data_IF_816835619473
#
_entry.id   IF_816835619473
#
_cell.length_a   1.000
_cell.length_b   1.000
_cell.length_c   1.000
_cell.angle_alpha   90.00
_cell.angle_beta   90.00
_cell.angle_gamma   90.00
#
_symmetry.space_group_name_H-M   'P 1'
#
loop_
_entity.id
_entity.type
_entity.pdbx_description
1 polymer ?
#
# COMPACT_ATOMS: atom_id res chain seq x y z
N UNK A 1 5.89 19.49 -19.86
CA UNK A 1 5.42 17.76 -20.82
C UNK A 1 4.94 17.16 -19.62
N UNK A 2 4.28 16.34 -20.35
CA UNK A 2 3.29 15.05 -19.50
C UNK A 2 3.51 14.22 -20.17
N UNK A 3 3.67 12.77 -19.93
CA UNK A 3 3.84 11.64 -20.46
C UNK A 3 2.76 10.56 -19.37
N UNK A 4 2.04 9.61 -20.20
CA UNK A 4 1.16 8.91 -19.86
C UNK A 4 2.11 7.47 -20.03
N UNK A 5 2.77 7.52 -18.96
CA UNK A 5 3.12 5.54 -18.86
C UNK A 5 2.02 4.22 -18.81
N UNK A 6 1.20 4.01 -18.49
CA UNK A 6 0.20 3.13 -18.22
C UNK A 6 0.59 2.04 -16.73
N UNK A 7 0.43 1.26 -17.29
CA UNK A 7 0.71 0.44 -16.40
C UNK A 7 2.09 -0.05 -16.48
N UNK A 8 2.82 -0.03 -15.38
CA UNK A 8 4.12 -0.25 -14.92
C UNK A 8 4.24 -1.63 -13.66
N UNK A 9 5.14 -2.34 -14.31
CA UNK A 9 5.41 -3.96 -12.93
C UNK A 9 6.39 -3.30 -12.68
N UNK A 10 7.79 -2.64 -13.09
CA UNK A 10 8.70 -2.63 -11.94
C UNK A 10 9.39 -0.98 -11.74
N UNK A 11 8.14 -0.71 -10.92
CA UNK A 11 7.80 0.56 -10.11
C UNK A 11 9.49 1.37 -9.40
N UNK A 12 10.18 0.27 -9.42
CA UNK A 12 11.51 0.32 -8.48
C UNK A 12 12.18 1.00 -9.47
N UNK A 13 12.38 0.71 -10.79
CA UNK A 13 12.96 1.63 -11.84
C UNK A 13 12.51 3.10 -11.87
N UNK A 14 11.16 3.58 -12.31
CA UNK A 14 10.64 4.63 -12.10
C UNK A 14 10.63 5.62 -10.64
N UNK A 15 10.67 5.19 -9.15
CA UNK A 15 10.92 5.53 -8.46
C UNK A 15 12.50 5.82 -8.31
N UNK A 16 13.56 5.15 -8.76
CA UNK A 16 14.78 5.41 -8.78
C UNK A 16 14.93 7.33 -9.61
N UNK A 17 14.20 7.23 -10.74
CA UNK A 17 14.57 8.59 -11.93
C UNK A 17 13.44 9.63 -11.22
N UNK A 18 12.37 9.29 -10.69
CA UNK A 18 11.43 10.29 -9.95
C UNK A 18 12.60 11.13 -8.78
N UNK A 19 11.80 12.48 -8.52
CA UNK A 19 11.98 13.16 -7.46
C UNK A 19 11.24 13.54 -6.67
N UNK A 20 9.65 13.38 -6.71
CA UNK A 20 8.71 13.62 -6.13
C UNK A 20 7.97 12.93 -6.23
N UNK A 21 7.03 12.39 -4.97
CA UNK A 21 6.25 11.52 -5.48
C UNK A 21 4.57 12.74 -4.98
N UNK A 22 3.62 12.11 -5.51
CA UNK A 22 2.40 12.86 -5.44
C UNK A 22 1.03 12.12 -5.12
N UNK A 23 0.25 11.78 -3.57
CA UNK A 23 -0.74 10.88 -3.88
C UNK A 23 -2.01 11.95 -3.70
N UNK A 24 -2.57 12.51 -4.45
CA UNK A 24 -3.45 13.28 -4.26
C UNK A 24 -5.25 12.54 -3.44
N UNK A 25 -5.36 11.40 -3.09
CA UNK A 25 -6.19 10.72 -3.15
C UNK A 25 -7.03 11.37 -2.28
N UNK A 26 -8.59 11.17 -3.09
CA UNK A 26 -9.63 11.93 -2.53
C UNK A 26 -10.80 11.38 -1.59
N UNK A 27 -10.78 9.78 -1.61
CA UNK A 27 -11.25 9.11 -0.82
C UNK A 27 -10.92 7.54 -0.32
N UNK A 28 -10.89 6.63 0.30
CA UNK A 28 -10.46 5.66 0.95
C UNK A 28 -9.44 5.15 0.84
N UNK A 29 -8.35 6.05 1.44
CA UNK A 29 -7.23 5.29 2.02
C UNK A 29 -6.55 4.49 2.66
N UNK A 30 -6.62 2.88 2.44
CA UNK A 30 -6.45 2.41 3.88
C UNK A 30 -5.12 2.35 4.63
N UNK A 31 -3.91 1.36 3.65
CA UNK A 31 -2.51 1.89 4.11
C UNK A 31 -1.69 1.95 2.80
N UNK A 32 -1.03 3.02 2.25
CA UNK A 32 -0.88 4.13 1.08
C UNK A 32 0.66 3.05 0.45
N UNK A 33 0.37 1.83 0.33
CA UNK A 33 1.43 1.46 -0.47
C UNK A 33 2.52 2.04 -0.73
N UNK A 34 1.95 2.33 -1.69
CA UNK A 34 2.75 3.41 -2.76
C UNK A 34 3.30 4.71 -2.54
N UNK A 35 2.91 5.13 -0.93
CA UNK A 35 3.75 6.23 -0.28
C UNK A 35 4.59 5.67 0.63
N UNK A 36 4.80 4.31 0.90
CA UNK A 36 5.73 3.36 1.61
C UNK A 36 6.85 2.74 0.89
N UNK A 37 6.50 2.80 -0.53
CA UNK A 37 7.52 2.39 -1.73
C UNK A 37 7.92 3.95 -2.29
N UNK A 38 7.68 4.81 -2.20
CA UNK A 38 8.55 5.73 -1.96
C UNK A 38 9.54 6.20 -1.15
N UNK A 39 9.09 6.39 -0.05
CA UNK A 39 9.22 6.92 1.23
C UNK A 39 10.57 5.88 1.34
N UNK A 40 10.46 4.42 0.79
CA UNK A 40 11.47 3.36 1.11
C UNK A 40 13.03 3.58 0.03
N UNK A 41 12.48 4.29 -1.47
CA UNK A 41 12.78 4.51 -2.44
C UNK A 41 14.10 6.12 -1.83
N UNK A 42 13.46 6.75 -0.75
CA UNK A 42 13.66 8.00 -0.20
C UNK A 42 13.31 9.19 -1.22
N UNK A 43 12.35 9.35 -1.62
CA UNK A 43 11.48 10.28 -2.06
C UNK A 43 10.27 10.91 -1.16
N UNK A 44 10.55 12.44 -1.02
CA UNK A 44 9.54 13.18 -0.33
C UNK A 44 8.22 12.91 -1.34
N UNK A 45 7.47 12.28 -0.10
CA UNK A 45 5.91 12.17 -0.83
C UNK A 45 5.01 13.35 -0.46
N UNK A 46 4.24 14.32 -1.38
CA UNK A 46 3.10 15.27 -0.80
C UNK A 46 1.61 14.67 -1.24
N UNK A 47 0.94 14.11 -0.20
CA UNK A 47 -0.07 13.33 -0.12
C UNK A 47 -0.99 14.13 0.50
N UNK A 48 -2.33 13.52 0.35
CA UNK A 48 -3.49 13.59 0.82
C UNK A 48 -3.71 13.29 2.37
N UNK A 49 -4.17 14.20 3.54
CA UNK A 49 -4.66 13.63 4.67
C UNK A 49 -5.55 13.42 5.09
N UNK A 50 -5.98 11.75 4.75
CA UNK A 50 -6.62 11.18 4.59
C UNK A 50 -6.80 9.68 4.90
N UNK A 51 -7.42 8.78 5.61
CA UNK A 51 -6.97 7.15 5.71
C UNK A 51 -5.69 7.10 6.33
N UNK A 52 -5.25 5.91 6.67
CA UNK A 52 -3.86 5.41 7.08
C UNK A 52 -2.51 6.54 6.65
N UNK A 53 -2.78 7.46 5.58
CA UNK A 53 -1.80 8.16 5.62
C UNK A 53 -1.31 9.40 6.17
N UNK A 54 -1.78 9.78 7.09
CA UNK A 54 -1.14 10.67 8.69
C UNK A 54 -0.54 9.25 9.15
N UNK A 55 -0.52 8.18 9.48
CA UNK A 55 0.30 7.21 9.98
C UNK A 55 1.46 6.86 9.05
N UNK A 56 1.41 7.29 8.21
CA UNK A 56 2.66 6.89 7.38
C UNK A 56 3.44 8.18 7.17
N UNK A 57 3.27 9.34 6.91
CA UNK A 57 3.93 10.44 6.51
C UNK A 57 3.61 11.08 8.22
N UNK A 58 4.94 11.84 8.20
CA UNK A 58 5.46 12.96 9.67
C UNK A 58 5.03 14.06 8.70
N UNK A 59 4.14 14.63 9.07
CA UNK A 59 4.06 16.34 8.48
C UNK A 59 4.70 16.91 8.21
N UNK A 60 5.85 17.61 7.15
CA UNK A 60 6.95 18.85 7.05
C UNK A 60 8.25 17.91 7.77
N UNK A 61 8.42 17.04 8.03
CA UNK A 61 9.35 15.64 8.39
C UNK A 61 9.56 15.14 7.24
N UNK A 62 8.68 13.72 6.67
CA UNK A 62 9.28 13.06 6.03
C UNK A 62 8.51 13.22 4.34
N UNK A 63 7.80 14.15 4.52
CA UNK A 63 6.79 14.31 3.17
C UNK A 63 5.73 15.65 3.52
N UNK A 64 5.06 15.72 2.93
CA UNK A 64 3.98 16.95 3.33
C UNK A 64 2.25 16.32 2.98
N UNK A 65 1.42 16.50 3.97
CA UNK A 65 0.26 16.30 4.19
C UNK A 65 -0.58 17.71 3.42
N UNK A 66 -1.67 17.60 2.91
CA UNK A 66 -2.43 18.67 2.46
C UNK A 66 -3.87 18.19 2.52
N UNK A 67 -4.85 19.11 2.72
CA UNK A 67 -5.84 18.94 2.75
C UNK A 67 -6.34 18.25 1.33
N UNK A 68 -7.73 17.30 1.26
CA UNK A 68 -8.26 16.80 -0.08
C UNK A 68 -8.79 17.72 -0.39
N UNK A 69 -8.99 18.10 -2.00
CA UNK A 69 -9.32 18.91 -2.76
C UNK A 69 -8.49 19.87 -3.49
N UNK A 70 -7.60 20.56 -2.40
CA UNK A 70 -6.82 21.64 -2.10
C UNK A 70 -6.00 21.51 -3.50
N UNK A 71 -6.28 22.17 -4.84
CA UNK A 71 -5.03 21.98 -5.48
C UNK A 71 -3.96 23.25 -4.72
N UNK A 72 -4.51 24.34 -4.29
CA UNK A 72 -3.34 25.30 -4.15
C UNK A 72 -2.15 25.02 -2.78
N UNK A 73 -2.79 24.47 -2.26
CA UNK A 73 -1.89 23.93 -1.42
C UNK A 73 -1.21 22.61 -1.96
N UNK A 74 -1.15 21.34 -3.09
CA UNK A 74 -0.96 20.38 -3.67
C UNK A 74 0.29 21.34 -4.25
N UNK A 75 0.08 22.32 -4.83
CA UNK A 75 1.17 23.16 -5.80
C UNK A 75 2.03 23.78 -4.91
N UNK A 76 1.88 24.29 -3.98
CA UNK A 76 2.77 25.36 -3.08
C UNK A 76 3.77 24.03 -2.75
N UNK A 77 3.39 22.60 -2.23
CA UNK A 77 4.37 22.14 -1.74
C UNK A 77 5.21 21.34 -2.85
N UNK A 78 4.21 20.95 -3.80
CA UNK A 78 5.11 20.52 -4.60
C UNK A 78 6.33 21.67 -5.12
N UNK A 79 6.31 23.00 -5.85
CA UNK A 79 6.89 23.81 -5.43
C UNK A 79 8.07 24.43 -4.62
N UNK A 80 7.63 24.33 -3.60
CA UNK A 80 8.85 24.45 -2.68
C UNK A 80 10.10 23.26 -2.57
N UNK A 81 9.48 21.79 -2.80
CA UNK A 81 10.07 20.50 -3.02
C UNK A 81 10.87 20.46 -4.11
N UNK A 82 10.45 21.18 -5.53
CA UNK A 82 11.31 21.89 -6.58
C UNK A 82 12.44 22.57 -6.38
N UNK A 83 12.14 24.06 -5.60
CA UNK A 83 13.12 24.78 -5.19
C UNK A 83 13.82 24.38 -3.79
N UNK A 84 13.36 23.82 -3.57
CA UNK A 84 14.53 22.97 -2.28
C UNK A 84 14.83 21.56 -2.48
N UNK A 85 16.17 21.51 -3.34
CA UNK A 85 17.15 20.14 -3.23
C UNK A 85 17.35 19.67 -2.02
N UNK A 86 17.82 20.50 -1.00
CA UNK A 86 18.14 19.71 0.51
C UNK A 86 17.43 19.11 1.19
N UNK A 87 16.12 20.55 1.03
CA UNK A 87 14.89 19.98 1.93
C UNK A 87 14.35 18.48 1.14
N UNK A 88 14.20 18.09 -0.27
CA UNK A 88 13.95 17.08 -0.85
C UNK A 88 14.59 16.14 -0.59
N UNK A 89 16.20 16.07 -0.33
CA UNK A 89 16.99 15.10 0.38
C UNK A 89 16.67 14.47 1.68
N UNK A 90 16.51 15.68 2.49
CA UNK A 90 16.85 15.61 3.73
C UNK A 90 15.22 14.51 3.57
N UNK A 91 13.85 15.05 3.66
CA UNK A 91 12.99 14.42 3.74
C UNK A 91 12.82 13.13 2.94
N UNK A 92 13.23 13.12 2.07
CA UNK A 92 13.46 11.60 1.94
C UNK A 92 14.03 10.95 2.35
N UNK A 93 14.85 11.21 2.82
CA UNK A 93 16.00 9.85 3.99
C UNK A 93 15.43 10.07 5.28
N UNK A 94 14.58 10.48 5.60
CA UNK A 94 13.90 10.97 7.06
C UNK A 94 13.00 8.99 6.86
N UNK A 95 12.44 9.70 5.61
CA UNK A 95 11.33 8.96 4.54
C UNK A 95 11.55 7.50 5.05
N UNK A 96 12.96 7.27 4.33
CA UNK A 96 13.34 5.80 4.38
C UNK A 96 13.55 5.38 5.66
N UNK A 97 13.77 6.04 6.76
CA UNK A 97 14.66 5.91 7.85
C UNK A 97 13.29 5.29 8.45
N UNK A 98 12.23 5.91 8.45
CA UNK A 98 11.16 5.95 9.17
C UNK A 98 10.33 4.60 8.53
N UNK A 99 10.43 4.24 7.31
CA UNK A 99 9.76 2.43 6.77
C UNK A 99 10.88 1.96 7.04
N UNK A 100 12.04 1.86 7.02
CA UNK A 100 12.71 0.99 7.72
C UNK A 100 12.31 0.20 9.13
N UNK A 101 12.23 1.28 9.51
CA UNK A 101 11.65 1.28 11.19
C UNK A 101 10.68 0.64 11.64
N UNK A 102 9.57 0.80 10.80
CA UNK A 102 7.88 0.73 11.38
C UNK A 102 7.44 0.10 10.33
N UNK A 103 7.80 -0.28 8.63
CA UNK A 103 7.06 -0.66 7.73
C UNK A 103 7.36 -1.50 7.14
N UNK A 104 9.00 -2.06 7.54
CA UNK A 104 9.47 -3.18 6.83
C UNK A 104 8.60 -4.34 6.93
N UNK A 105 8.70 -5.24 5.86
CA UNK A 105 8.10 -6.90 6.23
C UNK A 105 8.75 -7.55 7.60
N UNK A 106 10.08 -7.26 7.63
CA UNK A 106 10.61 -8.10 8.76
C UNK A 106 10.35 -8.03 10.07
N UNK A 107 10.15 -6.17 10.20
CA UNK A 107 9.06 -5.94 11.55
C UNK A 107 7.60 -5.84 11.74
N UNK A 108 6.88 -6.11 10.45
CA UNK A 108 5.26 -6.66 10.68
C UNK A 108 5.31 -8.25 10.88
N UNK A 109 6.56 -8.98 10.10
CA UNK A 109 6.42 -10.80 10.80
C UNK A 109 6.23 -10.70 12.10
N UNK A 110 7.48 -10.10 12.39
CA UNK A 110 7.82 -9.92 14.17
C UNK A 110 6.43 -9.57 15.07
N UNK A 111 6.08 -8.73 14.43
CA UNK A 111 4.85 -8.25 15.89
C UNK A 111 3.66 -9.13 15.11
N UNK A 112 3.72 -9.77 14.09
CA UNK A 112 2.57 -10.71 14.09
C UNK A 112 2.69 -11.82 14.73
N UNK A 113 4.21 -12.34 14.47
CA UNK A 113 4.33 -13.42 15.57
C UNK A 113 4.13 -13.52 16.64
N UNK A 114 4.67 -11.95 17.45
CA UNK A 114 4.53 -11.66 18.86
C UNK A 114 3.41 -11.90 19.56
N UNK A 115 1.95 -11.23 18.59
CA UNK A 115 0.56 -11.32 18.49
C UNK A 115 0.02 -12.99 18.38
N UNK A 116 0.47 -13.63 17.62
CA UNK A 116 -0.10 -15.09 18.05
C UNK A 116 0.60 -15.97 19.00
N UNK A 117 1.68 -15.34 19.43
CA UNK A 117 2.35 -16.29 20.49
C UNK A 117 1.89 -15.48 21.95
N UNK A 118 1.75 -14.42 21.83
CA UNK A 118 0.65 -13.99 23.39
C UNK A 118 -1.13 -14.15 23.18
N UNK A 119 -1.13 -14.43 22.12
CA UNK A 119 -2.89 -15.75 22.05
C UNK A 119 -2.66 -16.89 22.48
N UNK A 120 -1.63 -17.21 22.10
CA UNK A 120 -1.59 -19.18 22.63
C UNK A 120 -0.96 -19.14 23.91
N UNK A 121 -0.44 -17.95 24.58
CA UNK A 121 0.35 -18.40 25.93
C UNK A 121 -0.95 -17.61 26.87
N UNK A 122 -1.56 -17.12 26.10
CA UNK A 122 -3.02 -16.33 27.09
C UNK A 122 -4.35 -17.37 27.10
N UNK A 123 -4.20 -18.35 26.83
CA UNK A 123 -4.52 -19.94 27.39
C UNK A 123 -5.96 -19.95 27.38
N UNK A 124 -7.01 -18.93 26.50
CA UNK A 124 -8.21 -18.52 26.35
C UNK A 124 -8.54 -19.42 25.19
N UNK A 125 -8.39 -20.82 25.09
CA UNK A 125 -9.30 -21.37 24.24
C UNK A 125 -10.49 -21.39 24.48
N UNK A 126 -11.34 -21.15 23.17
CA UNK A 126 -12.97 -21.33 23.59
C UNK A 126 -13.51 -22.36 23.95
N UNK A 127 -13.98 -21.97 24.99
CA UNK A 127 -14.35 -22.80 26.08
C UNK A 127 -16.11 -23.63 25.39
N UNK A 128 -15.99 -23.57 23.55
CA UNK A 128 -16.87 -24.24 22.88
C UNK A 128 -16.46 -24.77 21.75
N UNK A 129 -16.97 -26.13 22.25
CA UNK A 129 -16.50 -27.21 21.03
C UNK A 129 -15.71 -27.13 20.06
N UNK A 130 -14.62 -26.29 19.83
CA UNK A 130 -13.95 -26.02 18.29
C UNK A 130 -12.67 -27.29 18.36
N UNK A 131 -13.04 -27.86 17.43
CA UNK A 131 -12.85 -29.44 16.79
C UNK A 131 -11.13 -28.98 16.53
N UNK A 132 -9.96 -29.33 16.77
CA UNK A 132 -8.95 -29.23 16.39
C UNK A 132 -8.65 -29.65 15.53
N UNK A 133 -7.48 -28.83 14.68
CA UNK A 133 -7.34 -28.85 13.29
C UNK A 133 -7.42 -30.69 13.43
N UNK A 134 -7.69 -31.41 12.36
CA UNK A 134 -7.52 -32.85 11.64
C UNK A 134 -6.26 -32.92 11.55
N UNK A 135 -5.89 -33.87 11.52
CA UNK A 135 -3.60 -34.43 11.56
C UNK A 135 -3.83 -34.19 10.37
N UNK A 136 -4.84 -33.68 9.12
CA UNK A 136 -4.35 -33.24 7.97
C UNK A 136 -4.02 -31.90 7.85
N UNK A 137 -4.34 -30.87 8.58
CA UNK A 137 -3.31 -29.78 8.69
C UNK A 137 -1.85 -29.73 9.34
N UNK A 138 -1.90 -30.85 10.11
CA UNK A 138 -0.76 -31.00 10.95
C UNK A 138 0.27 -31.52 9.62
N UNK A 139 0.01 -32.16 8.73
CA UNK A 139 0.62 -32.76 7.50
C UNK A 139 0.75 -32.34 6.63
N UNK A 140 0.00 -31.44 6.51
CA UNK A 140 0.02 -30.16 5.75
C UNK A 140 1.84 -29.15 5.85
N UNK A 141 2.93 -29.44 5.06
CA UNK A 141 3.89 -29.33 4.97
C UNK A 141 3.68 -27.82 4.08
N UNK A 142 3.60 -26.82 5.11
CA UNK A 142 3.79 -25.26 4.16
C UNK A 142 5.29 -25.33 3.75
N UNK A 143 5.30 -25.79 2.28
CA UNK A 143 6.51 -24.85 1.45
C UNK A 143 6.13 -23.69 0.65
N UNK A 144 7.35 -23.00 1.44
CA UNK A 144 7.17 -21.92 1.04
C UNK A 144 7.52 -21.70 -0.42
N UNK A 145 7.03 -20.75 -0.95
CA UNK A 145 7.13 -20.53 -2.34
C UNK A 145 8.70 -20.03 -2.80
N UNK A 146 9.45 -20.53 -3.27
CA UNK A 146 10.92 -20.33 -3.56
C UNK A 146 10.98 -18.88 -4.01
N UNK A 147 11.83 -17.97 -3.09
CA UNK A 147 12.26 -16.31 -3.72
C UNK A 147 12.35 -16.29 -5.48
N UNK A 148 11.20 -15.83 -5.66
CA UNK A 148 11.69 -15.70 -7.11
C UNK A 148 12.37 -15.20 -7.86
N UNK A 149 13.62 -15.40 -7.97
CA UNK A 149 14.63 -15.20 -8.63
C UNK A 149 14.70 -15.07 -9.80
N UNK A 150 14.05 -13.31 -10.47
CA UNK A 150 14.60 -13.85 -12.32
C UNK A 150 14.10 -14.14 -13.30
N UNK A 151 12.87 -14.10 -14.31
CA UNK A 151 12.86 -14.03 -15.64
C UNK A 151 12.33 -15.68 -15.94
N UNK A 152 11.33 -15.71 -16.21
CA UNK A 152 10.65 -16.67 -17.59
C UNK A 152 8.97 -16.63 -17.28
N UNK A 153 8.27 -15.73 -18.35
CA UNK A 153 7.53 -15.89 -18.66
C UNK A 153 5.91 -16.56 -18.28
N UNK A 154 5.20 -15.04 -17.44
CA UNK A 154 4.13 -14.87 -16.93
C UNK A 154 3.06 -15.53 -17.79
N UNK A 155 2.64 -16.58 -18.11
CA UNK A 155 1.24 -16.60 -18.97
C UNK A 155 0.20 -15.88 -18.24
N UNK A 156 -0.59 -15.70 -19.37
CA UNK A 156 -1.72 -14.89 -19.22
C UNK A 156 -3.05 -15.63 -18.38
N UNK A 157 -3.61 -14.52 -17.27
CA UNK A 157 -4.86 -15.12 -17.19
C UNK A 157 -5.83 -14.94 -18.46
N UNK A 158 -6.84 -16.08 -18.22
CA UNK A 158 -7.71 -16.04 -19.47
C UNK A 158 -8.89 -15.19 -19.44
N UNK A 159 -9.30 -14.76 -20.09
CA UNK A 159 -10.37 -13.79 -19.61
C UNK A 159 -11.80 -14.33 -19.76
N UNK A 160 -12.26 -14.36 -18.44
CA UNK A 160 -13.68 -14.56 -18.15
C UNK A 160 -14.75 -13.13 -18.33
N UNK A 161 -15.15 -13.54 -19.41
CA UNK A 161 -16.44 -12.99 -19.90
C UNK A 161 -17.51 -12.33 -18.72
N UNK A 162 -18.53 -11.13 -18.86
CA UNK A 162 -19.20 -10.71 -18.14
C UNK A 162 -20.33 -11.95 -18.01
N UNK A 163 -20.53 -12.39 -16.82
CA UNK A 163 -22.00 -13.21 -16.84
C UNK A 163 -22.98 -11.93 -17.03
N UNK A 164 -24.23 -12.90 -17.68
CA UNK A 164 -25.36 -11.40 -17.98
C UNK A 164 -25.96 -11.35 -16.66
N UNK A 165 -26.49 -10.35 -16.72
CA UNK A 165 -27.36 -9.84 -15.81
C UNK A 165 -29.24 -10.41 -15.95
N UNK A 166 -30.29 -10.82 -14.49
CA UNK A 166 -31.30 -10.91 -15.28
C UNK A 166 -32.00 -10.22 -15.63
N UNK A 167 -33.15 -10.69 -16.84
CA UNK A 167 -34.01 -9.34 -16.82
C UNK A 167 -35.28 -8.84 -15.87
N UNK A 168 -34.71 -7.89 -15.57
CA UNK A 168 -36.02 -7.37 -14.74
C UNK A 168 -36.99 -6.31 -15.82
N UNK A 169 -37.96 -7.31 -16.30
CA UNK A 169 -39.79 -6.98 -16.92
C UNK A 169 -40.31 -5.69 -15.49
N UNK A 170 -40.46 -4.46 -16.06
CA UNK A 170 -41.05 -3.55 -15.35
C UNK A 170 -42.27 -2.79 -15.98
N UNK A 171 -43.53 -3.04 -15.94
CA UNK A 171 -44.79 -2.44 -16.59
C UNK A 171 -45.24 -1.32 -16.97
N UNK A 172 -45.56 -1.15 -17.68
CA UNK A 172 -46.00 0.80 -17.98
C UNK A 172 -46.79 1.20 -17.07
N UNK A 173 -47.33 2.08 -16.25
CA UNK A 173 -48.44 2.38 -16.19
C UNK A 173 -48.56 3.69 -16.90
N UNK A 174 -49.73 4.40 -17.07
CA UNK A 174 -50.29 5.06 -18.27
C UNK A 174 -50.35 7.27 -17.82
N UNK A 175 -50.04 7.63 -18.30
CA UNK A 175 -50.73 9.07 -18.85
C UNK A 175 -49.76 10.00 -18.19
#
# INVERSE_FOLDING_TARGET
>A
QVTLVGEVHDIAAFLYTTEIVVLPSLTNEGMPNAVIEAMAAAKPVVATAIGGTPDVVDDSVTGFLIPPKDPAALADRIGRLCSEPSLRRAMGGRGRARVRERFSSGRMAADYIRLCAGLLDAGGGPQGTARRPSDALRAAKWTAPEAATGTDGVAQPQHVGPTAAPSDSEPAHPV
#
